data_IF_752692664019
#
_entry.id   IF_752692664019
#
_cell.length_a   1.000
_cell.length_b   1.000
_cell.length_c   1.000
_cell.angle_alpha   90.00
_cell.angle_beta   90.00
_cell.angle_gamma   90.00
#
_symmetry.space_group_name_H-M   'P 1'
#
loop_
_entity.id
_entity.type
_entity.pdbx_description
1 polymer ?
#
# COMPACT_ATOMS: atom_id res chain seq x y z
N UNK A 1 21.44 -65.37 29.88
CA UNK A 1 22.71 -64.47 28.68
C UNK A 1 21.90 -63.16 28.20
N UNK A 2 22.38 -62.39 28.87
CA UNK A 2 23.37 -61.69 27.43
C UNK A 2 23.29 -61.76 26.01
N UNK A 3 22.36 -60.60 25.42
CA UNK A 3 23.47 -60.03 24.06
C UNK A 3 23.11 -58.27 24.24
N UNK A 4 24.36 -57.84 23.84
CA UNK A 4 24.10 -56.20 24.36
C UNK A 4 24.24 -55.36 22.47
N UNK A 5 23.71 -54.16 21.95
CA UNK A 5 24.59 -53.38 21.38
C UNK A 5 23.83 -53.62 20.18
N UNK A 6 23.78 -52.76 19.24
CA UNK A 6 24.22 -51.40 18.44
C UNK A 6 23.62 -49.92 18.83
N UNK A 7 24.09 -49.11 18.91
CA UNK A 7 23.61 -48.05 18.97
C UNK A 7 23.03 -47.49 17.32
N UNK A 8 22.61 -46.21 16.46
CA UNK A 8 22.65 -45.16 15.66
C UNK A 8 22.43 -44.10 16.02
N UNK A 9 23.03 -43.01 16.50
CA UNK A 9 22.71 -41.57 16.61
C UNK A 9 22.68 -41.05 15.67
N UNK A 10 21.53 -40.51 15.10
CA UNK A 10 21.70 -39.67 14.19
C UNK A 10 20.93 -38.25 14.44
N UNK A 11 21.48 -37.11 14.71
CA UNK A 11 21.99 -36.11 15.19
C UNK A 11 20.54 -34.78 14.48
N UNK A 12 19.58 -34.31 14.86
CA UNK A 12 19.03 -32.87 14.42
C UNK A 12 19.12 -32.63 13.28
N UNK A 13 17.71 -31.95 12.61
CA UNK A 13 17.53 -30.61 11.95
C UNK A 13 16.65 -29.93 12.09
N UNK A 14 16.29 -28.52 12.35
CA UNK A 14 15.08 -27.68 12.66
C UNK A 14 14.76 -27.71 11.55
N UNK A 15 13.27 -28.14 11.48
CA UNK A 15 12.08 -27.13 10.80
C UNK A 15 11.72 -26.35 11.96
N UNK A 16 11.60 -25.54 12.26
CA UNK A 16 11.21 -24.36 12.88
C UNK A 16 10.05 -24.02 11.31
N UNK A 17 9.30 -24.44 11.10
CA UNK A 17 8.35 -23.95 10.41
C UNK A 17 7.62 -22.70 11.03
N UNK A 18 7.91 -21.64 10.03
CA UNK A 18 7.26 -20.29 9.97
C UNK A 18 5.44 -20.66 9.97
N UNK A 19 4.89 -21.14 11.24
CA UNK A 19 3.72 -21.43 10.64
C UNK A 19 3.34 -19.98 10.04
N UNK A 20 3.26 -19.54 8.54
CA UNK A 20 2.25 -18.63 8.74
C UNK A 20 0.66 -19.07 8.57
N UNK A 21 0.30 -18.54 10.17
CA UNK A 21 -1.44 -18.53 10.34
C UNK A 21 -2.36 -17.49 9.06
N UNK A 22 -2.50 -18.41 8.33
CA UNK A 22 -3.49 -18.04 7.81
C UNK A 22 -5.19 -17.48 8.26
N UNK A 23 -5.10 -16.37 8.69
CA UNK A 23 -6.80 -15.60 8.97
C UNK A 23 -6.96 -15.72 7.60
N UNK A 24 -8.54 -16.57 7.06
CA UNK A 24 -9.04 -16.39 6.28
C UNK A 24 -10.47 -16.38 6.28
N UNK A 25 -10.77 -15.03 7.42
CA UNK A 25 -11.61 -14.15 8.27
C UNK A 25 -11.71 -13.03 8.06
N UNK A 26 -12.21 -12.21 7.25
CA UNK A 26 -13.01 -10.78 7.40
C UNK A 26 -11.86 -9.54 7.44
N UNK A 27 -10.63 -9.77 7.65
CA UNK A 27 -9.31 -8.82 7.93
C UNK A 27 -9.46 -7.76 6.92
N UNK A 28 -9.54 -6.61 7.74
CA UNK A 28 -9.17 -5.09 6.92
C UNK A 28 -7.78 -5.51 6.26
N UNK A 29 -7.30 -4.81 5.45
CA UNK A 29 -6.84 -4.79 3.91
C UNK A 29 -5.73 -4.01 5.00
N UNK A 30 -4.45 -4.93 5.66
CA UNK A 30 -3.83 -4.05 6.15
C UNK A 30 -3.07 -3.74 5.06
N UNK A 31 -3.21 -1.85 5.58
CA UNK A 31 -2.68 -1.00 4.79
C UNK A 31 -1.08 -0.73 3.92
N UNK A 32 -0.09 -1.59 4.99
CA UNK A 32 1.30 -1.37 4.61
C UNK A 32 1.39 -2.74 3.43
N UNK A 33 0.32 -3.60 3.79
CA UNK A 33 0.58 -4.27 2.05
C UNK A 33 -0.37 -3.54 1.17
N UNK A 34 -0.75 -3.07 1.19
CA UNK A 34 -1.63 -2.15 0.07
C UNK A 34 -0.78 -2.57 -1.28
N UNK A 35 -1.56 -3.42 -2.40
CA UNK A 35 -1.20 -2.88 -3.99
C UNK A 35 -1.95 -2.93 -4.53
N UNK A 36 -2.42 -2.57 -5.47
CA UNK A 36 -3.80 -2.26 -6.58
C UNK A 36 -3.77 -3.27 -7.89
N UNK A 37 -2.79 -3.83 -8.48
CA UNK A 37 -3.16 -5.21 -8.58
C UNK A 37 -3.17 -6.75 -7.84
N UNK A 38 -3.65 -8.03 -8.51
CA UNK A 38 -4.43 -8.78 -8.01
C UNK A 38 -2.84 -9.40 -7.28
N UNK A 39 -3.27 -10.29 -6.02
CA UNK A 39 -2.24 -10.82 -5.25
C UNK A 39 -2.48 -12.18 -5.69
N UNK A 40 -2.32 -12.92 -7.16
CA UNK A 40 -2.98 -14.20 -7.85
C UNK A 40 -1.47 -15.06 -6.82
N UNK A 41 -0.30 -14.85 -6.54
CA UNK A 41 0.43 -16.05 -6.15
C UNK A 41 -0.28 -16.32 -4.39
N UNK A 42 -1.00 -15.75 -3.70
CA UNK A 42 -1.71 -16.55 -2.62
C UNK A 42 -2.60 -17.38 -3.20
N UNK A 43 -3.56 -17.30 -4.40
CA UNK A 43 -4.47 -18.38 -4.97
C UNK A 43 -3.67 -19.46 -5.38
N UNK A 44 -2.55 -19.14 -6.13
CA UNK A 44 -1.57 -20.50 -6.93
C UNK A 44 -0.75 -20.69 -5.44
N UNK A 45 -0.66 -20.89 -4.07
CA UNK A 45 -0.23 -21.26 -3.59
C UNK A 45 -0.69 -21.65 -2.06
N UNK A 46 -2.08 -21.29 -2.31
CA UNK A 46 -2.83 -21.85 -1.79
C UNK A 46 -3.59 -23.30 -1.35
N UNK A 47 -3.52 -24.37 -0.09
CA UNK A 47 -4.39 -25.50 -0.13
C UNK A 47 -5.81 -25.49 -1.33
N UNK A 48 -5.78 -26.65 -1.54
CA UNK A 48 -6.79 -27.37 -2.61
C UNK A 48 -7.11 -26.03 -3.63
N UNK A 49 -6.31 -25.41 -4.47
CA UNK A 49 -6.44 -24.39 -5.57
C UNK A 49 -7.72 -24.70 -6.91
N UNK A 50 -7.47 -26.06 -6.71
CA UNK A 50 -8.03 -26.38 -8.06
C UNK A 50 -7.17 -26.47 -8.99
N UNK A 51 -6.24 -25.80 -9.52
CA UNK A 51 -5.54 -25.63 -10.47
C UNK A 51 -4.69 -26.72 -10.83
N UNK A 52 -4.57 -27.81 -10.15
CA UNK A 52 -4.17 -29.46 -10.70
C UNK A 52 -2.24 -29.04 -10.98
N UNK A 53 -1.46 -28.01 -10.25
CA UNK A 53 -0.18 -27.36 -10.96
C UNK A 53 0.41 -28.88 -11.08
N UNK A 54 1.72 -29.32 -12.08
CA UNK A 54 2.85 -30.03 -12.01
C UNK A 54 3.43 -29.76 -11.00
N UNK A 55 4.13 -30.68 -10.72
CA UNK A 55 5.77 -30.26 -9.38
C UNK A 55 6.52 -29.42 -9.89
N UNK A 56 6.85 -28.93 -10.88
CA UNK A 56 7.59 -27.94 -11.96
C UNK A 56 7.21 -26.61 -11.71
N UNK A 57 5.88 -26.28 -11.76
CA UNK A 57 4.98 -25.35 -11.46
C UNK A 57 5.25 -24.88 -9.99
N UNK A 58 4.54 -25.94 -9.06
CA UNK A 58 4.79 -25.86 -7.75
C UNK A 58 6.02 -25.31 -7.14
N UNK A 59 7.13 -25.89 -7.68
CA UNK A 59 8.69 -26.01 -7.08
C UNK A 59 8.76 -24.09 -7.79
N UNK A 60 8.91 -23.96 -8.83
CA UNK A 60 8.66 -22.58 -9.39
C UNK A 60 8.27 -21.49 -8.74
N UNK A 61 6.96 -21.73 -8.34
CA UNK A 61 6.08 -20.49 -7.55
C UNK A 61 6.50 -20.70 -5.94
N UNK A 62 6.99 -21.62 -5.68
CA UNK A 62 7.37 -21.62 -3.90
C UNK A 62 8.85 -21.09 -4.51
N UNK A 63 10.03 -21.04 -5.33
CA UNK A 63 11.23 -20.92 -4.98
C UNK A 63 10.80 -18.89 -5.35
N UNK A 64 10.09 -18.71 -6.73
CA UNK A 64 9.86 -17.28 -6.41
C UNK A 64 9.76 -16.30 -5.09
N UNK A 65 8.29 -17.12 -4.87
CA UNK A 65 8.14 -16.66 -3.65
C UNK A 65 9.13 -16.28 -2.62
N UNK A 66 9.84 -17.31 -1.74
CA UNK A 66 10.75 -17.77 -1.16
C UNK A 66 11.86 -16.27 -1.46
N UNK A 67 12.31 -16.26 -2.86
CA UNK A 67 13.26 -15.37 -2.94
C UNK A 67 12.85 -13.80 -2.66
N UNK A 68 11.68 -13.39 -3.07
CA UNK A 68 10.99 -12.26 -3.31
C UNK A 68 9.94 -11.66 -1.91
N UNK A 69 9.85 -12.91 -1.47
CA UNK A 69 8.59 -12.04 -0.60
C UNK A 69 9.31 -11.51 1.00
N UNK A 70 10.18 -11.41 1.48
CA UNK A 70 11.46 -10.96 2.28
C UNK A 70 11.55 -9.45 1.49
N UNK A 71 12.02 -9.49 0.50
CA UNK A 71 11.98 -8.73 -0.24
C UNK A 71 11.36 -7.09 -0.32
N UNK A 72 9.97 -7.69 -0.80
CA UNK A 72 9.06 -6.84 -0.95
C UNK A 72 8.27 -6.61 0.30
N UNK A 73 8.26 -7.27 1.48
CA UNK A 73 8.21 -6.82 2.85
C UNK A 73 8.84 -5.92 3.53
N UNK A 74 10.66 -5.96 3.32
CA UNK A 74 11.69 -5.00 3.71
C UNK A 74 10.81 -3.74 3.09
N UNK A 75 10.72 -3.66 2.15
CA UNK A 75 10.24 -2.49 0.94
C UNK A 75 9.15 -1.68 1.15
N UNK A 76 7.94 -2.37 1.77
CA UNK A 76 6.84 -2.40 2.38
C UNK A 76 7.30 -1.65 3.41
N UNK A 77 7.53 -2.54 4.71
CA UNK A 77 8.03 -1.41 5.78
C UNK A 77 9.07 -0.51 5.98
N UNK A 78 9.87 0.02 4.70
CA UNK A 78 10.66 0.84 4.83
C UNK A 78 9.46 2.25 3.72
N UNK A 79 8.44 2.06 3.09
CA UNK A 79 7.64 2.90 3.08
C UNK A 79 6.88 3.40 4.00
N UNK A 80 6.19 2.54 4.77
CA UNK A 80 5.32 2.80 6.22
C UNK A 80 6.52 3.68 7.03
N UNK A 81 7.81 3.37 7.42
CA UNK A 81 8.81 4.06 7.98
C UNK A 81 9.19 5.58 7.31
N UNK A 82 9.49 5.49 5.81
CA UNK A 82 9.32 6.96 5.61
C UNK A 82 8.17 7.50 5.10
N UNK A 83 6.77 7.64 4.83
CA UNK A 83 5.74 7.93 5.37
C UNK A 83 5.21 8.37 7.10
N UNK A 84 5.95 7.57 8.25
CA UNK A 84 6.10 7.97 9.48
C UNK A 84 6.95 9.44 9.59
N UNK A 85 8.14 9.47 9.05
CA UNK A 85 9.54 10.15 8.92
C UNK A 85 8.61 11.66 8.26
N UNK A 86 8.09 11.38 7.37
CA UNK A 86 7.49 12.62 6.31
C UNK A 86 6.32 13.09 7.17
N UNK A 87 5.43 12.45 8.03
CA UNK A 87 4.23 12.89 9.11
C UNK A 87 5.03 13.51 10.67
N UNK A 88 6.35 12.91 10.65
CA UNK A 88 6.93 13.50 11.86
C UNK A 88 7.34 15.19 11.26
N UNK A 89 8.33 15.33 9.73
CA UNK A 89 8.64 16.22 9.26
C UNK A 89 7.46 17.05 9.12
N UNK A 90 6.16 17.11 8.77
CA UNK A 90 4.74 18.01 8.56
C UNK A 90 4.62 18.59 10.05
N UNK A 91 4.26 17.79 10.71
CA UNK A 91 3.95 18.19 12.25
C UNK A 91 5.10 19.08 13.13
N UNK A 92 6.16 18.71 12.55
CA UNK A 92 7.26 19.60 13.24
C UNK A 92 7.99 21.21 12.05
N UNK A 93 6.91 21.37 11.30
CA UNK A 93 6.86 22.36 10.24
C UNK A 93 8.27 22.41 9.94
N UNK A 94 8.89 21.27 9.78
CA UNK A 94 9.78 21.24 8.60
C UNK A 94 9.54 21.59 7.02
N UNK A 95 10.79 22.24 6.18
CA UNK A 95 10.87 22.39 4.76
C UNK A 95 9.91 21.31 4.36
N UNK A 96 9.28 22.06 3.22
CA UNK A 96 8.49 21.26 2.24
C UNK A 96 9.28 20.62 1.14
N UNK A 97 10.63 20.90 0.99
CA UNK A 97 12.03 20.05 0.12
C UNK A 97 12.21 18.54 1.03
N UNK A 98 12.76 18.84 2.22
CA UNK A 98 12.41 17.52 2.63
C UNK A 98 11.44 16.42 3.16
N UNK A 99 10.36 17.33 3.05
CA UNK A 99 8.72 16.14 3.16
C UNK A 99 9.26 15.84 1.76
N UNK A 100 9.18 16.31 0.87
CA UNK A 100 8.97 15.73 -0.84
C UNK A 100 10.27 14.75 -0.96
N UNK A 101 11.20 14.98 -0.60
CA UNK A 101 12.32 14.08 -0.76
C UNK A 101 11.94 12.13 0.38
N UNK A 102 11.27 12.63 1.21
CA UNK A 102 10.62 11.20 1.96
C UNK A 102 9.72 11.01 0.73
N UNK A 103 8.69 11.62 0.24
CA UNK A 103 7.84 11.10 -0.99
C UNK A 103 8.51 10.61 -2.22
N UNK A 104 9.41 11.06 -2.55
CA UNK A 104 10.37 10.52 -3.60
C UNK A 104 10.99 9.20 -3.55
N UNK A 105 11.37 9.18 -2.29
CA UNK A 105 12.20 7.91 -1.62
C UNK A 105 11.11 6.82 -1.62
N UNK A 106 10.10 7.37 -1.31
CA UNK A 106 8.62 6.21 -0.64
C UNK A 106 8.15 5.76 -2.48
N UNK A 107 8.22 6.69 -3.32
CA UNK A 107 7.43 6.68 -4.70
C UNK A 107 8.26 5.60 -5.32
N UNK A 108 9.72 5.87 -5.65
CA UNK A 108 10.51 4.84 -6.01
C UNK A 108 10.29 3.37 -5.29
N UNK A 109 10.47 2.91 -4.21
CA UNK A 109 10.22 1.76 -3.78
C UNK A 109 9.11 1.21 -4.29
N UNK A 110 7.93 1.73 -4.08
CA UNK A 110 6.24 1.74 -4.63
C UNK A 110 6.47 1.32 -6.42
N UNK A 111 6.84 1.67 -7.03
CA UNK A 111 7.70 1.08 -8.28
C UNK A 111 8.49 -0.06 -8.22
N UNK A 112 9.67 -0.30 -7.14
CA UNK A 112 10.19 -1.52 -7.79
C UNK A 112 9.35 -2.37 -7.19
N UNK A 113 8.46 -2.44 -5.78
CA UNK A 113 7.37 -3.77 -5.59
C UNK A 113 6.48 -3.56 -6.81
N UNK A 114 6.04 -2.53 -7.28
CA UNK A 114 5.35 -2.54 -8.66
C UNK A 114 5.49 -3.73 -9.38
N UNK A 115 7.27 -3.21 -9.44
CA UNK A 115 7.90 -3.87 -11.09
C UNK A 115 8.28 -5.76 -10.62
N UNK A 116 8.62 -5.95 -9.48
CA UNK A 116 8.90 -7.38 -8.79
C UNK A 116 7.37 -8.12 -9.09
N UNK A 117 6.25 -7.42 -8.78
CA UNK A 117 4.71 -7.59 -8.56
C UNK A 117 3.77 -8.19 -10.17
N UNK A 118 4.66 -7.18 -11.11
CA UNK A 118 4.12 -7.71 -12.04
C UNK A 118 4.67 -8.55 -13.05
N UNK A 119 6.16 -8.65 -12.63
CA UNK A 119 7.05 -9.85 -12.74
C UNK A 119 6.36 -11.17 -12.50
N UNK A 120 6.14 -11.15 -10.95
CA UNK A 120 5.38 -11.99 -10.69
C UNK A 120 3.92 -12.50 -11.46
N UNK A 121 3.46 -11.71 -11.29
CA UNK A 121 2.07 -12.01 -12.78
C UNK A 121 2.91 -12.87 -14.24
N UNK A 122 3.29 -12.11 -14.91
CA UNK A 122 4.05 -12.75 -16.01
C UNK A 122 4.52 -13.76 -15.54
N UNK A 123 5.39 -14.29 -14.60
CA UNK A 123 5.68 -15.76 -14.67
C UNK A 123 4.65 -17.00 -14.54
N UNK A 124 3.67 -16.14 -13.40
CA UNK A 124 2.81 -17.13 -13.64
C UNK A 124 1.47 -17.44 -14.67
N UNK A 125 1.43 -16.69 -15.43
CA UNK A 125 0.56 -16.11 -16.78
C UNK A 125 1.71 -17.49 -18.16
N UNK A 126 3.18 -16.95 -17.60
CA UNK A 126 4.13 -17.79 -19.33
C UNK A 126 4.17 -18.81 -18.39
N UNK A 127 3.46 -19.89 -17.60
CA UNK A 127 3.75 -20.78 -16.63
C UNK A 127 2.60 -22.04 -16.63
N UNK A 128 1.30 -20.81 -16.81
CA UNK A 128 -0.09 -21.47 -16.50
C UNK A 128 -0.22 -21.90 -17.95
N UNK A 129 -0.91 -23.24 -17.93
CA UNK A 129 -1.36 -23.53 -18.99
C UNK A 129 -2.59 -22.59 -19.46
N UNK A 130 -3.38 -22.20 -20.26
CA UNK A 130 -4.31 -21.73 -20.41
C UNK A 130 -5.74 -21.56 -20.01
N UNK A 131 -6.05 -22.92 -19.20
CA UNK A 131 -6.94 -23.36 -18.98
C UNK A 131 -6.88 -23.20 -16.73
N UNK A 132 -5.79 -23.19 -16.90
CA UNK A 132 -5.39 -22.84 -15.29
C UNK A 132 -5.44 -21.03 -14.97
N UNK A 133 -4.83 -20.71 -16.05
CA UNK A 133 -4.75 -19.02 -15.99
C UNK A 133 -6.34 -18.54 -15.79
N UNK A 134 -7.51 -19.23 -16.46
CA UNK A 134 -8.43 -18.62 -16.52
C UNK A 134 -9.36 -18.73 -15.67
N UNK A 135 -9.07 -20.35 -15.05
CA UNK A 135 -9.53 -20.71 -13.44
C UNK A 135 -9.05 -19.72 -12.32
N UNK A 136 -7.61 -19.93 -12.59
CA UNK A 136 -6.94 -18.57 -11.46
C UNK A 136 -7.71 -17.36 -11.34
N UNK A 137 -7.58 -16.16 -12.60
CA UNK A 137 -8.15 -15.24 -12.73
C UNK A 137 -9.91 -14.92 -12.75
N UNK A 138 -10.77 -16.44 -12.89
CA UNK A 138 -12.31 -16.33 -12.42
C UNK A 138 -12.28 -16.49 -11.18
N UNK A 139 -11.72 -17.86 -10.22
CA UNK A 139 -11.73 -17.56 -9.25
C UNK A 139 -10.82 -16.35 -8.13
N UNK A 140 -10.05 -15.92 -8.58
CA UNK A 140 -10.13 -14.00 -8.02
C UNK A 140 -11.17 -13.99 -8.19
N UNK A 141 -11.50 -13.23 -9.07
CA UNK A 141 -12.53 -12.01 -9.25
C UNK A 141 -13.33 -12.03 -8.89
N UNK A 142 -14.26 -13.53 -8.19
CA UNK A 142 -15.02 -14.50 -7.52
C UNK A 142 -14.99 -13.74 -5.88
N UNK A 143 -14.08 -14.26 -5.26
CA UNK A 143 -13.42 -14.13 -4.20
C UNK A 143 -12.76 -12.63 -3.66
N UNK A 144 -11.79 -11.42 -4.75
CA UNK A 144 -11.96 -10.70 -4.48
C UNK A 144 -12.04 -9.75 -5.47
N UNK A 145 -13.53 -9.19 -5.49
CA UNK A 145 -14.28 -8.83 -6.50
C UNK A 145 -13.50 -7.20 -6.26
N UNK A 146 -13.29 -6.81 -7.07
CA UNK A 146 -12.87 -5.01 -7.48
C UNK A 146 -13.74 -4.35 -6.90
N UNK A 147 -14.61 -4.33 -5.17
CA UNK A 147 -14.96 -3.72 -5.36
C UNK A 147 -14.59 -2.58 -4.74
N UNK A 148 -15.67 -1.12 -5.34
CA UNK A 148 -15.10 0.28 -5.44
C UNK A 148 -15.07 0.67 -3.98
N UNK A 149 -14.11 -0.08 -3.27
CA UNK A 149 -13.59 0.29 -1.83
C UNK A 149 -13.86 1.89 -1.83
N UNK A 150 -14.83 1.58 -0.91
CA UNK A 150 -15.82 2.79 -0.01
C UNK A 150 -14.53 2.69 1.25
N UNK A 151 -13.33 1.73 1.04
CA UNK A 151 -11.60 1.91 1.96
C UNK A 151 -10.97 2.45 0.88
N UNK A 152 -11.09 2.82 0.09
CA UNK A 152 -10.10 3.64 -0.26
C UNK A 152 -9.67 5.19 -0.26
N UNK A 153 -10.97 5.70 -0.07
CA UNK A 153 -10.90 7.15 0.63
C UNK A 153 -9.83 7.04 2.01
N UNK A 154 -10.02 6.30 2.61
CA UNK A 154 -9.63 5.80 3.71
C UNK A 154 -8.05 5.49 3.58
N UNK A 155 -7.54 4.57 2.50
CA UNK A 155 -6.35 4.57 1.67
C UNK A 155 -5.70 5.65 1.79
N UNK A 156 -6.15 6.88 0.79
CA UNK A 156 -5.55 7.66 0.49
C UNK A 156 -5.07 9.15 1.47
N UNK A 157 -5.97 8.69 2.52
CA UNK A 157 -5.74 9.57 3.71
C UNK A 157 -4.84 9.10 4.62
N UNK A 158 -4.51 7.33 4.23
CA UNK A 158 -3.22 6.75 5.14
C UNK A 158 -1.72 6.63 3.77
N UNK A 159 -2.16 6.91 2.76
CA UNK A 159 -0.67 6.63 2.14
C UNK A 159 -0.27 8.12 1.54
N UNK A 160 -0.14 9.42 2.81
CA UNK A 160 0.17 10.27 1.94
C UNK A 160 1.00 10.82 3.87
N UNK A 161 2.30 11.53 3.67
CA UNK A 161 2.22 11.60 4.58
C UNK A 161 2.44 12.80 5.81
N UNK A 162 1.35 13.49 4.72
CA UNK A 162 0.61 14.81 5.65
C UNK A 162 -0.10 14.69 5.92
N UNK A 163 -0.81 15.04 7.31
CA UNK A 163 -2.35 14.85 7.77
C UNK A 163 -2.86 15.46 7.11
N UNK A 164 -4.11 15.47 6.89
CA UNK A 164 -5.19 16.12 6.72
C UNK A 164 -5.83 17.18 7.45
N UNK A 165 -5.22 18.36 7.70
CA UNK A 165 -5.57 20.17 9.04
C UNK A 165 -6.51 19.69 9.03
N UNK A 166 -6.99 20.46 7.65
CA UNK A 166 -8.25 20.73 7.35
C UNK A 166 -9.63 19.84 7.65
N UNK A 167 -9.38 18.60 7.61
CA UNK A 167 -10.60 17.89 8.29
C UNK A 167 -10.36 18.08 9.75
N UNK A 168 -9.34 17.89 10.51
CA UNK A 168 -9.10 18.36 11.82
C UNK A 168 -9.92 19.16 12.60
N UNK A 169 -9.13 20.16 12.10
CA UNK A 169 -9.75 22.03 11.96
C UNK A 169 -10.90 21.78 12.27
N UNK A 170 -11.74 20.98 11.39
CA UNK A 170 -13.15 21.59 10.86
C UNK A 170 -13.46 20.16 12.65
N UNK A 171 -13.56 19.16 12.55
CA UNK A 171 -14.25 18.09 13.37
C UNK A 171 -13.65 18.64 14.94
N UNK A 172 -12.62 20.20 15.45
CA UNK A 172 -12.28 20.65 16.71
C UNK A 172 -12.33 22.05 16.74
N UNK A 173 -13.55 22.34 15.60
CA UNK A 173 -13.37 24.06 15.59
C UNK A 173 -13.43 25.23 17.33
N UNK A 174 -14.26 23.95 18.06
CA UNK A 174 -14.62 25.11 19.33
C UNK A 174 -13.45 24.67 20.15
N UNK A 175 -13.07 22.81 20.21
CA UNK A 175 -11.72 22.87 21.06
C UNK A 175 -10.60 23.87 20.73
N UNK A 176 -10.13 23.70 19.71
CA UNK A 176 -9.00 24.49 19.19
C UNK A 176 -9.59 26.05 18.97
N UNK A 177 -10.18 27.11 19.75
CA UNK A 177 -10.70 28.30 19.30
C UNK A 177 -10.37 28.79 18.62
N UNK A 178 -10.68 28.28 17.46
CA UNK A 178 -10.63 28.72 16.14
C UNK A 178 -11.54 30.14 15.84
N UNK A 179 -10.90 31.45 15.96
CA UNK A 179 -11.60 32.36 15.38
C UNK A 179 -12.18 32.78 14.37
N UNK A 180 -13.49 33.16 14.13
CA UNK A 180 -14.25 33.45 12.85
C UNK A 180 -13.44 34.15 11.52
N UNK A 181 -11.97 35.01 11.92
CA UNK A 181 -11.53 35.35 10.48
C UNK A 181 -10.66 33.82 10.63
N UNK A 182 -10.13 32.93 11.13
CA UNK A 182 -9.04 32.07 11.41
C UNK A 182 -10.04 30.88 10.01
N UNK A 183 -11.08 30.66 11.13
CA UNK A 183 -11.98 29.83 9.90
C UNK A 183 -12.32 30.70 8.73
N UNK A 184 -12.69 31.67 8.21
CA UNK A 184 -12.61 32.43 7.04
C UNK A 184 -11.62 31.90 6.27
N UNK A 185 -10.29 32.07 6.49
CA UNK A 185 -9.31 31.90 6.08
C UNK A 185 -8.79 30.36 5.26
N UNK A 186 -9.21 29.30 6.14
CA UNK A 186 -9.27 27.95 6.30
C UNK A 186 -10.53 27.50 5.40
N UNK A 187 -11.94 27.93 5.34
CA UNK A 187 -12.94 27.60 4.47
C UNK A 187 -12.55 28.18 2.91
N UNK A 188 -12.00 29.41 2.74
CA UNK A 188 -11.57 29.41 1.28
C UNK A 188 -10.23 29.04 0.62
N UNK A 189 -9.34 28.53 1.82
CA UNK A 189 -8.63 27.48 0.87
C UNK A 189 -8.93 26.04 0.63
N UNK A 190 -10.24 25.49 1.60
CA UNK A 190 -11.08 24.33 1.36
C UNK A 190 -11.84 24.45 0.06
N UNK A 191 -12.37 25.51 -0.03
CA UNK A 191 -13.72 25.75 -0.95
C UNK A 191 -12.60 25.86 -2.57
N UNK A 192 -11.30 26.40 -2.72
CA UNK A 192 -10.72 26.74 -3.89
C UNK A 192 -9.76 25.21 -4.23
N UNK A 193 -9.21 24.34 -3.55
CA UNK A 193 -8.29 23.13 -3.21
C UNK A 193 -9.30 22.05 -3.01
N UNK A 194 -10.66 21.90 -2.07
CA UNK A 194 -10.97 20.41 -2.38
C UNK A 194 -11.42 19.74 -3.72
N UNK A 195 -12.04 20.91 -4.74
CA UNK A 195 -12.57 19.84 -5.79
C UNK A 195 -11.13 19.44 -6.42
N UNK A 196 -9.92 19.90 -6.52
CA UNK A 196 -9.18 19.57 -7.59
C UNK A 196 -8.31 18.09 -6.72
N UNK A 197 -8.33 18.27 -4.98
CA UNK A 197 -7.98 16.91 -4.05
C UNK A 197 -8.70 15.88 -4.70
N UNK A 198 -10.12 16.35 -5.07
CA UNK A 198 -11.25 15.19 -5.32
C UNK A 198 -11.00 14.54 -6.59
N UNK A 199 -10.62 15.40 -7.33
CA UNK A 199 -10.45 15.14 -8.76
C UNK A 199 -8.94 14.35 -8.88
N UNK A 200 -7.71 14.46 -8.17
CA UNK A 200 -6.88 14.08 -8.17
C UNK A 200 -6.88 12.04 -7.24
N UNK A 201 -7.56 12.16 -6.10
CA UNK A 201 -8.06 11.02 -5.72
C UNK A 201 -8.38 10.35 -6.30
N UNK A 202 -9.96 10.55 -7.28
CA UNK A 202 -10.58 10.44 -8.44
C UNK A 202 -9.86 9.46 -9.63
N UNK A 203 -8.53 10.09 -9.94
CA UNK A 203 -8.00 9.87 -11.17
C UNK A 203 -6.94 8.10 -10.29
N UNK A 204 -6.70 8.71 -9.26
CA UNK A 204 -5.93 7.57 -8.53
C UNK A 204 -6.57 6.33 -8.52
N UNK A 205 -8.04 6.64 -8.23
CA UNK A 205 -8.66 5.07 -8.04
C UNK A 205 -9.12 4.76 -9.60
N UNK A 206 -9.40 5.41 -10.80
CA UNK A 206 -9.24 5.30 -11.92
C UNK A 206 -8.28 4.29 -12.19
N UNK A 207 -6.82 4.34 -12.39
CA UNK A 207 -5.61 4.39 -12.58
C UNK A 207 -5.34 2.68 -12.08
N UNK A 208 -5.97 2.74 -10.64
CA UNK A 208 -5.86 1.69 -10.07
C UNK A 208 -6.60 0.73 -10.57
N UNK A 209 -7.67 0.92 -10.78
CA UNK A 209 -8.67 0.47 -11.19
C UNK A 209 -8.45 -0.73 -12.69
N UNK A 210 -7.78 0.38 -13.57
CA UNK A 210 -7.20 -0.29 -14.45
C UNK A 210 -5.96 -1.05 -14.53
N UNK A 211 -4.73 -0.78 -13.57
CA UNK A 211 -3.92 -2.22 -13.36
C UNK A 211 -5.13 -3.43 -12.73
N UNK A 212 -5.62 -3.17 -12.24
CA UNK A 212 -6.29 -4.22 -11.72
C UNK A 212 -6.58 -5.12 -12.53
N UNK A 213 -7.73 -4.58 -13.52
CA UNK A 213 -8.21 -4.84 -14.87
C UNK A 213 -7.13 -5.56 -15.72
N UNK A 214 -6.09 -4.76 -16.49
CA UNK A 214 -5.31 -5.27 -16.93
C UNK A 214 -4.42 -6.18 -16.27
N UNK A 215 -4.07 -6.19 -15.50
CA UNK A 215 -3.22 -7.36 -14.77
C UNK A 215 -3.85 -8.34 -14.72
N UNK A 216 -5.04 -8.73 -14.82
CA UNK A 216 -6.09 -9.74 -15.24
C UNK A 216 -6.28 -10.52 -16.65
N UNK A 217 -5.67 -9.42 -17.49
CA UNK A 217 -5.90 -9.76 -18.88
C UNK A 217 -4.03 -9.88 -19.30
N UNK A 218 -3.61 -10.29 -20.82
CA UNK A 218 -2.53 -10.18 -21.50
C UNK A 218 -2.19 -8.84 -21.34
N UNK A 219 -2.13 -8.16 -20.98
CA UNK A 219 -1.69 -6.39 -21.13
C UNK A 219 -0.20 -6.52 -20.81
N UNK A 220 0.36 -5.96 -21.56
CA UNK A 220 2.13 -6.19 -21.01
C UNK A 220 2.59 -5.20 -19.97
N UNK A 221 3.81 -6.03 -19.36
CA UNK A 221 4.06 -5.19 -18.04
C UNK A 221 4.46 -3.72 -17.95
N UNK A 222 4.95 -3.25 -19.61
CA UNK A 222 5.31 -1.89 -19.33
C UNK A 222 4.27 -1.03 -19.37
N UNK A 223 2.79 -1.63 -20.09
CA UNK A 223 1.45 -0.56 -20.15
C UNK A 223 1.19 -0.42 -18.55
N UNK A 224 1.23 -1.50 -17.95
CA UNK A 224 0.27 -1.37 -16.15
C UNK A 224 1.04 -0.42 -15.40
N UNK A 225 2.36 -0.57 -15.77
CA UNK A 225 4.08 0.14 -14.82
C UNK A 225 3.79 1.63 -15.08
N UNK A 226 3.32 2.05 -16.07
CA UNK A 226 3.06 3.05 -16.68
C UNK A 226 1.83 3.97 -15.91
N UNK A 227 1.21 3.28 -15.34
CA UNK A 227 -0.06 3.90 -14.40
C UNK A 227 0.59 3.85 -12.53
N UNK A 228 1.60 2.89 -12.70
CA UNK A 228 1.89 3.26 -11.14
C UNK A 228 2.80 4.71 -11.36
N UNK A 229 3.60 4.61 -12.22
CA UNK A 229 4.22 6.18 -12.10
C UNK A 229 3.88 7.19 -12.44
N UNK A 230 2.04 7.39 -12.91
CA UNK A 230 1.25 8.66 -12.91
C UNK A 230 0.54 8.27 -11.91
N UNK A 231 0.38 7.18 -10.74
CA UNK A 231 -0.20 7.58 -9.42
C UNK A 231 0.86 8.37 -8.66
N UNK A 232 2.18 7.82 -8.88
CA UNK A 232 2.90 8.39 -7.93
C UNK A 232 3.43 10.21 -8.63
N UNK A 233 3.18 10.16 -9.62
CA UNK A 233 3.41 11.72 -9.87
C UNK A 233 1.96 12.58 -9.30
N UNK A 234 0.85 12.10 -9.19
CA UNK A 234 -0.56 12.40 -8.34
C UNK A 234 -0.16 12.66 -6.88
N UNK A 235 0.12 11.99 -6.52
CA UNK A 235 0.54 11.27 -4.68
C UNK A 235 1.71 12.32 -4.48
N UNK A 236 2.69 12.71 -5.55
CA UNK A 236 3.57 13.91 -5.18
C UNK A 236 2.66 15.14 -4.91
N UNK A 237 1.79 15.51 -6.04
CA UNK A 237 1.11 16.74 -6.51
C UNK A 237 -0.11 17.04 -4.66
N UNK A 238 -0.20 15.72 -4.56
CA UNK A 238 -1.65 15.39 -3.72
C UNK A 238 -0.97 16.38 -2.16
N UNK A 239 0.76 15.50 -2.57
CA UNK A 239 1.41 15.87 -0.70
C UNK A 239 2.06 17.17 -0.98
N UNK A 240 2.27 17.81 -1.77
CA UNK A 240 2.96 19.38 -2.57
C UNK A 240 1.36 20.15 -1.71
N UNK A 241 0.37 19.97 -2.15
CA UNK A 241 -0.88 20.75 -2.13
C UNK A 241 -1.32 20.56 -0.79
N UNK A 242 -1.07 19.81 -0.05
CA UNK A 242 -1.37 19.26 1.88
C UNK A 242 -0.52 20.36 2.30
N UNK A 243 1.06 20.15 1.86
CA UNK A 243 1.93 20.77 2.65
C UNK A 243 1.65 22.44 2.56
N UNK A 244 1.15 23.04 1.38
CA UNK A 244 0.63 24.06 0.85
C UNK A 244 -0.31 24.59 2.45
N UNK A 245 -0.73 23.91 2.42
CA UNK A 245 -2.01 23.78 3.54
C UNK A 245 -1.59 23.71 4.50
N UNK A 246 -0.93 22.97 5.17
CA UNK A 246 -0.07 22.72 6.26
C UNK A 246 0.32 24.40 6.88
N UNK A 247 1.56 25.28 5.49
CA UNK A 247 1.60 26.49 5.89
C UNK A 247 1.00 27.18 6.19
N UNK A 248 0.08 27.29 4.97
CA UNK A 248 -1.27 28.35 5.84
C UNK A 248 -1.76 28.11 6.68
N UNK A 249 -1.75 27.09 7.36
CA UNK A 249 -2.93 26.76 8.77
C UNK A 249 -1.62 27.15 9.57
N UNK A 250 -0.32 26.85 9.62
CA UNK A 250 0.58 27.37 10.42
C UNK A 250 1.14 29.09 10.86
N UNK A 251 0.63 29.46 9.49
CA UNK A 251 0.57 30.85 9.41
C UNK A 251 -0.39 31.88 10.07
N UNK A 252 -1.69 31.06 9.82
CA UNK A 252 -3.09 31.02 10.53
C UNK A 252 -3.30 31.04 11.84
N UNK A 253 -3.27 30.01 12.51
CA UNK A 253 -3.11 29.44 13.84
C UNK A 253 -1.95 30.01 14.54
N UNK A 254 -2.40 30.62 16.18
CA UNK A 254 -0.87 30.29 16.75
C UNK A 254 -0.53 29.47 17.58
N UNK A 255 0.84 29.73 17.89
CA UNK A 255 1.27 28.38 18.41
C UNK A 255 0.82 27.47 19.19
N UNK A 256 0.11 28.00 20.51
CA UNK A 256 -0.22 26.93 21.25
C UNK A 256 -1.63 26.53 20.60
N UNK A 257 -2.48 27.05 19.51
CA UNK A 257 -3.26 26.26 18.73
C UNK A 257 -2.63 25.29 17.62
N UNK A 258 -1.77 25.46 16.95
CA UNK A 258 -0.94 24.88 16.18
C UNK A 258 -0.38 23.33 17.05
N UNK A 259 0.06 23.35 18.43
CA UNK A 259 0.51 22.71 19.06
C UNK A 259 -0.16 21.49 19.43
N UNK A 260 -1.65 22.00 19.73
CA UNK A 260 -2.92 20.73 20.03
C UNK A 260 -3.72 20.32 18.71
N UNK A 261 -3.57 21.48 17.74
CA UNK A 261 -3.97 20.80 16.69
C UNK A 261 -3.31 19.62 15.91
N UNK A 262 -1.60 19.26 16.34
CA UNK A 262 -0.98 18.89 15.97
C UNK A 262 -1.03 17.50 17.04
N UNK A 263 -1.36 17.43 18.36
CA UNK A 263 -1.63 16.06 19.26
C UNK A 263 -2.82 15.45 18.60
N UNK A 264 -3.75 16.40 17.90
CA UNK A 264 -5.07 15.46 17.20
C UNK A 264 -4.98 15.10 16.02
N UNK A 265 -3.58 15.11 15.49
CA UNK A 265 -3.55 14.37 14.34
C UNK A 265 -2.62 12.94 14.39
N UNK A 266 -1.97 12.33 15.67
CA UNK A 266 -1.36 11.65 15.75
C UNK A 266 -2.29 10.58 16.11
#
# INVERSE_FOLDING_TARGET
>A
MKNSKISFVVLMALFTGATMMLSAQGGSVNIEDYFPGPNLMKIVLAENNGLKLSETQLNLFTEWGKEHQSIIAAKNKRIADLEKEGKSLSQNSAPDDEILKKVDETNNLRLEVASTKLSCRDLLRDNLKSKQWKMLVSKYKKDHPFNERKKMMEVIQHVNPVPNYMSVINANISELDISQEQKKITDAWSTQNHPEMMKMANQIISLEADIYNKSLKNTSKEIIYKNFEEINKIRTQIVERKTKCRNLVKQTLSDDQWTELVAKTM
#
